data_IF_836167566082
#
_entry.id   IF_836167566082
#
_cell.length_a   1.000
_cell.length_b   1.000
_cell.length_c   1.000
_cell.angle_alpha   90.00
_cell.angle_beta   90.00
_cell.angle_gamma   90.00
#
_symmetry.space_group_name_H-M   'P 1'
#
loop_
_entity.id
_entity.type
_entity.pdbx_description
1 polymer ?
#
# COMPACT_ATOMS: atom_id res chain seq x y z
N UNK A 1 18.01 14.98 13.51
CA UNK A 1 17.13 15.68 12.69
C UNK A 1 16.42 14.21 13.03
N UNK A 2 15.05 14.35 13.61
CA UNK A 2 13.98 13.61 14.50
C UNK A 2 12.84 13.97 14.81
N UNK A 3 11.78 14.05 13.60
CA UNK A 3 10.48 15.46 13.45
C UNK A 3 9.52 14.53 11.97
N UNK A 4 9.77 13.54 11.71
CA UNK A 4 8.51 13.19 10.71
C UNK A 4 7.85 12.26 10.51
N UNK A 5 8.12 11.53 11.97
CA UNK A 5 7.01 10.27 11.92
C UNK A 5 5.51 10.64 12.23
N UNK A 6 5.39 11.62 13.60
CA UNK A 6 3.97 11.45 13.88
C UNK A 6 3.25 12.70 12.82
N UNK A 7 3.79 13.48 12.13
CA UNK A 7 2.66 13.88 11.43
C UNK A 7 2.52 13.12 10.19
N UNK A 8 3.38 12.14 9.93
CA UNK A 8 2.89 11.33 8.97
C UNK A 8 1.84 10.20 8.94
N UNK A 9 1.89 9.93 10.27
CA UNK A 9 0.17 8.95 10.73
C UNK A 9 -0.84 9.70 11.08
N UNK A 10 -0.78 10.82 11.33
CA UNK A 10 -1.72 11.91 11.50
C UNK A 10 -2.27 11.77 10.05
N UNK A 11 -1.55 11.76 8.66
CA UNK A 11 -1.78 11.90 7.26
C UNK A 11 -2.53 10.95 7.00
N UNK A 12 -2.46 9.68 7.58
CA UNK A 12 -3.05 8.75 7.63
C UNK A 12 -4.17 8.04 8.22
N UNK A 13 -4.94 9.08 8.87
CA UNK A 13 -6.30 8.82 9.67
C UNK A 13 -7.36 9.16 8.59
N UNK A 14 -7.41 10.44 7.49
CA UNK A 14 -8.69 9.85 6.63
C UNK A 14 -8.61 8.48 5.76
N UNK A 15 -8.08 7.62 6.16
CA UNK A 15 -8.11 6.38 4.95
C UNK A 15 -8.52 5.59 6.48
N UNK A 16 -9.06 5.14 8.03
CA UNK A 16 -9.19 4.46 8.89
C UNK A 16 -10.84 4.05 8.48
N UNK A 17 -11.68 5.28 8.06
CA UNK A 17 -12.93 5.13 7.53
C UNK A 17 -13.08 4.12 6.23
N UNK A 18 -12.48 4.03 5.29
CA UNK A 18 -11.63 3.22 4.09
C UNK A 18 -11.41 1.59 4.19
N UNK A 19 -10.82 1.89 5.21
CA UNK A 19 -10.13 0.34 5.20
C UNK A 19 -11.08 -1.04 5.26
N UNK A 20 -10.32 -2.05 4.44
CA UNK A 20 -10.80 -3.29 4.87
C UNK A 20 -10.08 -4.19 4.81
N UNK A 21 -10.46 -4.78 5.77
CA UNK A 21 -9.79 -6.09 6.52
C UNK A 21 -10.56 -7.03 5.30
N UNK A 22 -8.79 -7.79 4.52
CA UNK A 22 -9.19 -9.04 3.85
C UNK A 22 -8.05 -9.83 4.05
N UNK A 23 -8.45 -10.94 5.29
CA UNK A 23 -7.52 -12.30 5.37
C UNK A 23 -7.03 -12.84 3.37
N UNK A 24 -7.47 -12.95 2.91
CA UNK A 24 -7.73 -13.33 1.25
C UNK A 24 -6.44 -12.88 0.08
N UNK A 25 -6.05 -11.64 -0.31
CA UNK A 25 -5.10 -11.46 -1.08
C UNK A 25 -4.26 -11.89 -1.13
N UNK A 26 -4.20 -13.12 -1.76
CA UNK A 26 -2.95 -13.99 -1.54
C UNK A 26 -1.96 -13.65 -2.82
N UNK A 27 -0.88 -12.88 -2.35
CA UNK A 27 0.38 -12.83 -3.16
C UNK A 27 0.84 -13.73 -4.32
N UNK A 28 -0.05 -13.52 -5.42
CA UNK A 28 0.36 -14.70 -6.74
C UNK A 28 1.46 -14.55 -6.49
N UNK A 29 2.25 -16.08 -6.49
CA UNK A 29 4.02 -16.52 -6.51
C UNK A 29 4.08 -16.35 -7.92
N UNK A 30 4.34 -15.03 -8.60
CA UNK A 30 4.99 -15.16 -10.23
C UNK A 30 5.34 -13.45 -10.35
N UNK A 31 6.56 -12.51 -10.05
CA UNK A 31 7.68 -12.37 -10.81
C UNK A 31 8.62 -11.79 -10.20
N UNK A 32 9.95 -11.30 -10.35
CA UNK A 32 10.75 -10.95 -9.75
C UNK A 32 10.72 -9.55 -9.84
N UNK A 33 10.86 -8.87 -8.68
CA UNK A 33 11.18 -7.63 -8.07
C UNK A 33 12.67 -7.80 -8.39
N UNK A 34 13.40 -7.60 -8.51
CA UNK A 34 14.94 -7.36 -9.04
C UNK A 34 15.59 -6.85 -7.64
N UNK A 35 16.12 -7.00 -6.53
CA UNK A 35 16.65 -6.50 -5.65
C UNK A 35 16.79 -4.82 -5.70
N UNK A 36 15.47 -4.07 -5.77
CA UNK A 36 15.61 -2.99 -5.08
C UNK A 36 16.29 -2.51 -3.95
N UNK A 37 16.90 -0.94 -4.11
CA UNK A 37 17.17 -0.23 -3.55
C UNK A 37 15.62 0.30 -2.44
N UNK A 38 15.62 1.05 -1.01
CA UNK A 38 14.44 1.74 -0.51
C UNK A 38 13.95 2.33 -1.73
N UNK A 39 14.89 3.16 -1.95
CA UNK A 39 14.35 4.52 -2.59
C UNK A 39 13.94 3.95 -3.96
N UNK A 40 14.13 2.92 -4.87
CA UNK A 40 13.65 2.32 -5.71
C UNK A 40 12.26 1.92 -5.18
N UNK A 41 12.15 1.01 -4.41
CA UNK A 41 10.87 0.25 -3.94
C UNK A 41 9.68 1.53 -3.74
N UNK A 42 10.10 3.00 -3.07
CA UNK A 42 9.02 3.86 -3.11
C UNK A 42 8.93 4.51 -4.49
N UNK A 43 10.19 4.71 -4.81
CA UNK A 43 9.37 5.29 -7.00
C UNK A 43 8.46 3.70 -7.45
N UNK A 44 8.86 2.85 -7.24
CA UNK A 44 7.97 1.55 -8.00
C UNK A 44 6.33 1.39 -7.20
N UNK A 45 6.76 1.97 -6.30
CA UNK A 45 5.03 1.78 -5.25
C UNK A 45 4.02 2.62 -6.14
N UNK A 46 2.72 1.73 -6.37
CA UNK A 46 1.71 1.75 -6.95
C UNK A 46 0.56 1.62 -6.71
N UNK A 47 -0.55 2.76 -6.52
CA UNK A 47 -2.05 2.47 -6.11
C UNK A 47 -2.62 2.21 -7.49
N UNK A 48 -3.34 1.13 -7.16
CA UNK A 48 -4.02 -0.18 -7.93
C UNK A 48 -5.23 0.23 -7.74
N UNK A 49 -6.45 0.87 -8.70
CA UNK A 49 -7.68 1.33 -8.52
C UNK A 49 -8.37 -0.25 -9.38
N UNK A 50 -9.21 -0.63 -8.56
CA UNK A 50 -9.99 -1.30 -9.22
C UNK A 50 -11.29 -0.85 -8.65
N UNK A 51 -12.75 -1.57 -9.80
CA UNK A 51 -14.13 -1.33 -9.49
C UNK A 51 -14.74 -2.40 -8.18
N UNK A 52 -15.59 -1.72 -7.38
CA UNK A 52 -15.95 -2.42 -6.41
C UNK A 52 -17.52 -2.94 -7.01
N UNK A 53 -17.88 -4.16 -6.25
CA UNK A 53 -19.52 -4.45 -6.86
C UNK A 53 -20.45 -3.12 -6.45
N UNK A 54 -19.92 -1.75 -5.83
CA UNK A 54 -20.97 -0.84 -6.07
C UNK A 54 -20.30 -0.15 -6.78
N UNK A 55 -21.01 0.40 -7.51
CA UNK A 55 -20.67 1.73 -8.82
C UNK A 55 -19.83 2.78 -8.09
N UNK A 56 -20.86 3.07 -6.91
CA UNK A 56 -20.30 4.71 -6.28
C UNK A 56 -18.80 4.41 -5.67
N UNK A 57 -18.02 2.59 -5.46
CA UNK A 57 -16.87 2.90 -4.78
C UNK A 57 -15.78 2.00 -5.53
N UNK A 58 -14.78 2.69 -5.18
CA UNK A 58 -13.76 1.42 -6.05
C UNK A 58 -12.64 1.43 -4.40
N UNK A 59 -12.08 0.29 -5.09
CA UNK A 59 -10.76 -0.46 -4.27
C UNK A 59 -9.76 0.00 -4.63
N UNK A 60 -9.05 0.61 -3.80
CA UNK A 60 -7.69 1.05 -3.69
C UNK A 60 -6.53 0.06 -3.41
N UNK A 61 -5.40 -0.61 -3.83
CA UNK A 61 -4.64 -1.65 -3.43
C UNK A 61 -3.28 -0.86 -3.18
N UNK A 62 -2.66 -0.63 -2.66
CA UNK A 62 -0.94 -0.39 -2.62
C UNK A 62 -0.05 -1.24 -3.35
N UNK A 63 0.42 -1.41 -3.95
CA UNK A 63 1.30 -2.35 -4.32
C UNK A 63 2.80 -2.03 -5.03
N UNK A 64 3.84 -3.19 -4.82
CA UNK A 64 4.89 -2.84 -5.44
C UNK A 64 5.15 -3.78 -6.36
N UNK A 65 4.90 -3.45 -7.53
CA UNK A 65 4.87 -4.91 -8.82
C UNK A 65 3.62 -6.03 -8.91
N UNK A 66 3.78 -6.99 -8.71
CA UNK A 66 2.77 -7.86 -8.46
C UNK A 66 2.45 -7.83 -7.16
N UNK A 67 2.68 -7.37 -5.92
CA UNK A 67 2.58 -7.93 -4.49
C UNK A 67 1.54 -6.77 -3.92
N UNK A 68 0.75 -6.86 -3.24
CA UNK A 68 -0.10 -6.25 -2.78
C UNK A 68 0.79 -5.78 -0.94
N UNK A 69 0.94 -4.53 -0.33
CA UNK A 69 1.51 -3.97 0.62
C UNK A 69 0.20 -4.86 1.72
N UNK A 70 0.80 -4.63 2.67
CA UNK A 70 -0.30 -4.38 3.77
C UNK A 70 -0.02 -2.59 4.08
N UNK A 71 -0.92 -2.52 5.12
CA UNK A 71 -1.42 -1.18 5.41
C UNK A 71 -1.57 -1.40 6.61
N UNK A 72 -0.97 -1.58 7.45
CA UNK A 72 -0.93 -2.16 9.06
C UNK A 72 -1.25 -0.40 9.83
N UNK A 73 -0.32 0.34 9.19
CA UNK A 73 -0.11 2.16 9.53
C UNK A 73 -1.50 2.59 9.35
N UNK A 74 -2.50 2.33 8.46
CA UNK A 74 -4.01 3.01 8.63
C UNK A 74 -5.07 1.76 9.13
N UNK A 75 -4.90 0.40 9.15
CA UNK A 75 -5.60 -0.31 10.57
C UNK A 75 -5.04 -1.47 10.03
N UNK A 76 -5.31 -2.04 11.50
CA UNK A 76 -4.33 -3.86 11.18
C UNK A 76 -4.93 -4.55 10.48
N UNK A 77 -4.59 -5.38 9.50
CA UNK A 77 -4.79 -6.23 8.83
C UNK A 77 -5.84 -5.69 7.37
N UNK A 78 -5.55 -4.25 7.04
CA UNK A 78 -5.81 -3.84 5.81
C UNK A 78 -4.76 -3.76 4.79
N UNK A 79 -5.21 -4.13 3.86
CA UNK A 79 -4.43 -4.27 2.24
C UNK A 79 -5.11 -4.00 1.33
N UNK A 80 -6.61 -2.85 1.44
CA UNK A 80 -7.63 -2.26 0.63
C UNK A 80 -8.34 -1.74 1.17
N UNK A 81 -8.36 -0.14 0.57
CA UNK A 81 -9.40 0.46 0.67
C UNK A 81 -10.92 0.97 -0.19
N UNK A 82 -11.59 0.82 0.34
CA UNK A 82 -13.25 0.77 -0.62
C UNK A 82 -13.22 2.46 -0.22
N UNK A 83 -12.89 3.36 -1.16
CA UNK A 83 -13.07 4.50 -1.21
C UNK A 83 -13.97 4.96 -2.31
N UNK A 84 -15.00 5.70 -1.66
CA UNK A 84 -16.08 6.81 -2.54
C UNK A 84 -15.36 7.63 -3.54
N UNK A 85 -16.17 7.16 -5.08
CA UNK A 85 -15.54 7.20 -6.63
C UNK A 85 -15.28 8.69 -6.68
N UNK A 86 -15.98 9.90 -6.11
CA UNK A 86 -15.18 11.16 -6.12
C UNK A 86 -13.96 11.42 -5.29
N UNK A 87 -13.61 10.60 -4.35
CA UNK A 87 -12.36 10.87 -3.74
C UNK A 87 -11.15 9.64 -3.77
N UNK A 88 -11.58 9.06 -5.19
CA UNK A 88 -10.10 8.25 -5.50
C UNK A 88 -8.84 9.25 -5.71
N UNK A 89 -9.06 9.83 -6.52
CA UNK A 89 -7.75 10.44 -7.00
C UNK A 89 -7.04 11.21 -5.71
N UNK A 90 -7.76 11.76 -5.23
CA UNK A 90 -7.34 11.94 -3.67
C UNK A 90 -6.56 11.33 -2.94
N UNK A 91 -7.02 10.40 -2.74
CA UNK A 91 -6.80 9.31 -1.82
C UNK A 91 -5.55 8.63 -2.77
N UNK A 92 -5.30 8.26 -3.26
CA UNK A 92 -4.44 7.64 -4.54
C UNK A 92 -3.32 8.69 -4.26
N UNK A 93 -3.42 10.27 -4.58
CA UNK A 93 -1.87 10.69 -4.12
C UNK A 93 -1.33 10.79 -2.57
N UNK A 94 -2.40 10.90 -1.88
CA UNK A 94 -1.97 10.79 -0.17
C UNK A 94 -1.51 9.35 -0.50
N UNK A 95 -1.99 8.31 -0.83
CA UNK A 95 -1.08 6.89 -0.41
C UNK A 95 0.17 7.01 -1.03
N UNK A 96 0.20 7.66 -2.41
CA UNK A 96 0.98 7.51 -3.12
C UNK A 96 2.53 8.44 -2.51
N UNK A 97 2.03 9.56 -1.42
CA UNK A 97 3.05 9.86 -0.91
C UNK A 97 3.41 9.95 -0.03
N UNK A 98 2.44 9.38 0.83
CA UNK A 98 2.62 8.36 2.15
C UNK A 98 4.28 7.05 1.95
N UNK A 99 3.72 6.48 0.60
CA UNK A 99 4.99 5.41 0.27
C UNK A 99 5.77 6.29 0.02
N UNK A 100 6.07 7.56 -0.62
CA UNK A 100 7.40 8.48 -0.88
C UNK A 100 8.08 8.80 0.23
N UNK A 101 7.41 8.97 1.19
CA UNK A 101 7.83 9.70 2.71
C UNK A 101 8.40 8.48 3.64
N UNK A 102 7.78 7.12 3.26
CA UNK A 102 8.83 6.13 4.00
C UNK A 102 7.91 5.59 4.76
N UNK A 103 6.82 5.91 4.88
CA UNK A 103 5.27 5.42 6.33
C UNK A 103 5.35 3.91 5.66
N UNK A 104 5.81 3.08 4.37
CA UNK A 104 5.46 1.68 4.50
C UNK A 104 6.60 1.13 3.64
N UNK A 105 7.63 1.38 4.78
CA UNK A 105 8.90 1.11 3.90
C UNK A 105 9.35 -0.47 4.59
N UNK A 106 8.43 -0.26 6.25
CA UNK A 106 8.33 -1.76 6.75
C UNK A 106 8.32 -3.22 5.50
N UNK A 107 6.85 -2.86 4.63
CA UNK A 107 6.46 -3.42 4.18
C UNK A 107 6.89 -3.90 2.81
N UNK A 108 7.34 -2.14 2.74
CA UNK A 108 7.90 -2.78 1.12
C UNK A 108 9.47 -3.45 1.45
N UNK A 109 10.13 -3.74 2.35
CA UNK A 109 10.81 -4.46 2.49
C UNK A 109 10.53 -5.77 2.67
N UNK A 110 9.22 -6.10 3.45
CA UNK A 110 8.55 -7.31 3.59
C UNK A 110 8.20 -7.22 2.27
N UNK A 111 7.94 -7.07 1.59
CA UNK A 111 7.39 -7.85 0.13
C UNK A 111 8.33 -7.85 -0.39
N UNK A 112 9.46 -7.03 -0.23
CA UNK A 112 10.58 -8.08 -1.39
C UNK A 112 11.14 -9.12 -0.43
N UNK A 113 11.56 -9.37 1.02
CA UNK A 113 11.98 -10.82 1.40
C UNK A 113 11.22 -11.55 1.33
N UNK A 114 10.08 -11.45 1.22
CA UNK A 114 9.02 -12.65 0.53
C UNK A 114 9.11 -13.49 -0.68
N UNK A 115 10.28 -12.48 -1.39
CA UNK A 115 10.41 -13.02 -3.37
C UNK A 115 11.63 -13.30 -2.46
N UNK A 116 12.59 -13.32 -1.78
CA UNK A 116 14.21 -13.58 -1.72
C UNK A 116 13.56 -15.34 -1.46
N UNK A 117 13.12 -15.39 -0.30
CA UNK A 117 12.58 -16.86 0.28
C UNK A 117 12.26 -17.70 -0.54
N UNK A 118 11.41 -17.16 -1.68
CA UNK A 118 11.11 -18.57 -2.48
C UNK A 118 11.70 -18.47 -3.44
N UNK A 119 13.04 -18.54 -3.28
CA UNK A 119 14.21 -18.77 -4.62
C UNK A 119 15.32 -19.64 -3.58
N UNK A 120 15.08 -20.03 -2.27
CA UNK A 120 16.29 -21.40 -1.94
C UNK A 120 15.25 -22.47 -1.73
#
# INVERSE_FOLDING_TARGET
>A
MMSNAEGAVSSLDCFQEYAMVNNGVGNKIRKRIWELTLEECRARAKVHDAKSDDDNFRILTLKLGKKVLAMEQIHPGCNRLRVPRFKVEEMKLKLLHAASTGVFDRELVHAQKLQTKVMR
#
